data_IF_981846752841
#
_entry.id   IF_981846752841
#
_cell.length_a   1.000
_cell.length_b   1.000
_cell.length_c   1.000
_cell.angle_alpha   90.00
_cell.angle_beta   90.00
_cell.angle_gamma   90.00
#
_symmetry.space_group_name_H-M   'P 1'
#
loop_
_entity.id
_entity.type
_entity.pdbx_description
1 polymer ?
#
# COMPACT_ATOMS: atom_id res chain seq x y z
N UNK A 1 -18.31 3.92 4.42
CA UNK A 1 -17.16 3.67 5.24
C UNK A 1 -16.66 2.26 4.25
N UNK A 2 -15.66 1.77 3.71
CA UNK A 2 -15.01 0.67 3.26
C UNK A 2 -14.42 -0.30 4.49
N UNK A 3 -15.30 -1.14 4.98
CA UNK A 3 -14.32 -2.52 5.73
C UNK A 3 -13.32 -2.50 5.68
N UNK A 4 -12.41 -2.05 6.69
CA UNK A 4 -10.39 -2.74 6.98
C UNK A 4 -10.30 -4.01 6.74
N UNK A 5 -9.81 -4.86 5.92
CA UNK A 5 -10.07 -6.28 5.54
C UNK A 5 -8.39 -6.55 6.19
N UNK A 6 -8.03 -7.44 7.43
CA UNK A 6 -6.94 -7.43 7.72
C UNK A 6 -6.27 -8.60 6.43
N UNK A 7 -4.83 -8.66 6.01
CA UNK A 7 -4.40 -9.03 5.10
C UNK A 7 -2.70 -9.29 5.88
N UNK A 8 -2.45 -10.47 5.38
CA UNK A 8 -1.56 -11.24 5.87
C UNK A 8 -0.20 -11.35 4.95
N UNK A 9 1.15 -10.87 5.30
CA UNK A 9 2.06 -10.90 4.26
C UNK A 9 3.40 -11.55 4.94
N UNK A 10 4.20 -12.44 4.45
CA UNK A 10 5.12 -13.09 5.17
C UNK A 10 6.84 -12.28 5.49
N UNK A 11 7.30 -12.45 5.67
CA UNK A 11 8.45 -11.46 6.23
C UNK A 11 9.47 -12.78 7.23
N UNK A 12 10.98 -12.28 6.99
CA UNK A 12 11.56 -12.90 7.70
C UNK A 12 12.13 -11.91 9.05
N UNK A 13 12.53 -12.74 9.60
CA UNK A 13 12.84 -11.72 11.19
C UNK A 13 13.66 -10.47 11.11
N UNK A 14 14.46 -10.80 10.09
CA UNK A 14 15.15 -9.06 10.01
C UNK A 14 14.20 -8.24 9.08
N UNK A 15 13.43 -8.82 8.41
CA UNK A 15 12.71 -7.63 7.73
C UNK A 15 11.59 -7.38 8.94
N UNK A 16 11.14 -7.76 9.56
CA UNK A 16 10.03 -7.70 10.59
C UNK A 16 11.29 -6.68 12.12
N UNK A 17 12.23 -6.64 12.11
CA UNK A 17 13.29 -5.77 12.78
C UNK A 17 13.73 -4.95 12.02
N UNK A 18 13.59 -4.98 11.03
CA UNK A 18 13.83 -3.48 10.47
C UNK A 18 12.31 -2.64 10.18
N UNK A 19 11.41 -3.24 10.16
CA UNK A 19 9.92 -1.94 10.04
C UNK A 19 9.81 -1.93 11.18
N UNK A 20 10.01 -2.58 12.56
CA UNK A 20 10.18 -2.00 13.76
C UNK A 20 11.00 -0.89 13.75
N UNK A 21 12.05 -1.10 13.33
CA UNK A 21 12.91 0.56 13.20
C UNK A 21 12.35 1.74 12.94
N UNK A 22 11.70 1.24 11.35
CA UNK A 22 11.48 2.62 10.76
C UNK A 22 10.04 2.81 11.26
N UNK A 23 9.47 2.20 11.63
CA UNK A 23 7.97 2.43 12.73
C UNK A 23 8.06 3.22 13.20
N UNK A 24 9.20 3.03 14.64
CA UNK A 24 8.83 3.85 15.67
C UNK A 24 9.88 5.22 15.27
N UNK A 25 10.76 5.17 14.28
CA UNK A 25 11.64 6.61 14.02
C UNK A 25 10.35 7.46 13.05
N UNK A 26 9.17 6.59 12.81
CA UNK A 26 8.19 7.74 12.26
C UNK A 26 7.20 7.55 13.09
N UNK A 27 7.02 7.04 14.33
CA UNK A 27 5.71 7.20 15.21
C UNK A 27 4.61 6.96 14.89
N UNK A 28 4.92 5.70 14.11
CA UNK A 28 3.44 4.73 13.55
C UNK A 28 3.62 3.23 14.00
N UNK A 29 2.67 2.54 13.91
CA UNK A 29 2.27 1.34 13.78
C UNK A 29 2.84 0.83 12.68
N UNK A 30 3.47 -0.66 12.66
CA UNK A 30 3.67 -1.43 11.60
C UNK A 30 2.82 -1.13 10.21
N UNK A 31 1.47 -2.01 10.28
CA UNK A 31 0.70 -1.63 9.50
C UNK A 31 0.90 -0.28 8.66
N UNK A 32 0.35 0.73 9.47
CA UNK A 32 -0.04 2.28 9.23
C UNK A 32 1.93 2.60 8.11
N UNK A 33 3.04 2.29 8.72
CA UNK A 33 4.43 2.06 8.15
C UNK A 33 4.41 1.90 6.82
N UNK A 34 3.43 0.25 6.77
CA UNK A 34 3.42 -0.65 5.11
C UNK A 34 2.71 -0.04 4.19
N UNK A 35 1.28 0.73 4.51
CA UNK A 35 0.50 1.70 4.13
C UNK A 35 1.07 2.39 3.53
N UNK A 36 1.72 3.80 4.81
CA UNK A 36 2.34 4.82 4.22
C UNK A 36 3.84 4.50 3.07
N UNK A 37 4.46 3.10 3.40
CA UNK A 37 5.44 3.31 1.79
C UNK A 37 4.78 2.78 0.51
N UNK A 38 4.01 1.73 0.94
CA UNK A 38 3.34 1.57 -0.58
C UNK A 38 2.42 2.88 -1.23
N UNK A 39 2.28 3.64 -0.48
CA UNK A 39 1.51 5.27 -1.21
C UNK A 39 2.44 5.78 -1.77
N UNK A 40 3.07 6.00 -0.96
CA UNK A 40 4.70 7.04 -1.13
C UNK A 40 5.24 6.33 -2.54
N UNK A 41 5.44 5.20 -2.49
CA UNK A 41 6.19 4.37 -3.58
C UNK A 41 5.11 4.21 -4.74
N UNK A 42 3.93 4.15 -4.61
CA UNK A 42 2.86 4.27 -5.79
C UNK A 42 2.50 5.09 -6.18
N UNK A 43 3.04 6.23 -5.91
CA UNK A 43 3.01 7.65 -6.31
C UNK A 43 3.87 8.07 -7.23
N UNK A 44 5.05 7.86 -6.20
CA UNK A 44 6.24 7.90 -7.53
C UNK A 44 6.29 7.09 -8.61
N UNK A 45 5.58 6.04 -8.64
CA UNK A 45 5.96 5.28 -10.05
C UNK A 45 5.09 5.84 -11.03
N UNK A 46 3.74 6.55 -10.64
CA UNK A 46 2.84 6.93 -11.21
C UNK A 46 2.49 8.57 -11.07
N UNK A 47 3.32 9.19 -11.29
CA UNK A 47 3.16 10.91 -10.76
C UNK A 47 1.92 11.46 -11.74
N UNK A 48 1.85 11.16 -13.01
CA UNK A 48 0.58 11.25 -13.58
C UNK A 48 -1.02 11.20 -13.64
N UNK A 49 -0.86 9.91 -12.20
CA UNK A 49 -2.52 9.45 -12.06
C UNK A 49 -1.65 7.99 -12.67
N UNK A 50 -3.39 6.98 -12.38
CA UNK A 50 -3.21 5.57 -12.92
C UNK A 50 -3.93 4.72 -13.97
N UNK A 51 -4.25 6.51 -15.02
CA UNK A 51 -4.60 6.34 -15.98
C UNK A 51 -4.37 4.88 -17.07
N UNK A 52 -3.13 4.47 -16.91
CA UNK A 52 -1.94 3.75 -17.92
C UNK A 52 -2.29 2.43 -17.40
N UNK A 53 -2.56 2.12 -15.82
CA UNK A 53 -3.10 1.04 -15.22
C UNK A 53 -4.44 0.41 -15.27
N UNK A 54 -4.06 -0.89 -16.53
CA UNK A 54 -5.88 -1.51 -16.92
C UNK A 54 -6.43 -1.61 -15.43
N UNK A 55 -7.21 -1.96 -14.85
CA UNK A 55 -8.11 -2.72 -14.43
C UNK A 55 -7.99 -3.97 -14.32
N UNK A 56 -7.74 -4.76 -13.21
CA UNK A 56 -7.61 -6.02 -13.04
C UNK A 56 -9.13 -6.77 -13.86
N UNK A 57 -9.44 -8.12 -14.57
CA UNK A 57 -10.40 -8.48 -15.12
C UNK A 57 -11.42 -8.36 -14.15
N UNK A 58 -12.70 -7.70 -14.52
CA UNK A 58 -13.83 -7.19 -13.78
C UNK A 58 -13.68 -6.76 -12.18
N UNK A 59 -12.85 -5.75 -13.01
CA UNK A 59 -13.19 -4.40 -11.83
C UNK A 59 -13.83 -3.65 -12.35
N UNK A 60 -14.63 -3.00 -11.55
CA UNK A 60 -15.89 -2.03 -12.31
C UNK A 60 -15.32 -0.45 -12.70
N UNK A 61 -14.94 -0.26 -13.88
CA UNK A 61 -14.52 1.34 -14.16
C UNK A 61 -15.98 1.81 -14.22
N UNK A 62 -15.66 2.49 -13.86
CA UNK A 62 -16.48 3.84 -13.56
C UNK A 62 -15.99 5.09 -15.10
N UNK A 63 -16.66 4.90 -16.03
CA UNK A 63 -16.76 4.87 -17.48
C UNK A 63 -17.34 4.20 -18.85
N UNK A 64 -18.25 4.29 -19.65
CA UNK A 64 -18.67 5.48 -20.25
C UNK A 64 -20.64 5.51 -19.63
N UNK A 65 -20.81 6.50 -19.50
CA UNK A 65 -22.36 6.97 -19.63
C UNK A 65 -21.98 8.25 -21.02
#
# INVERSE_FOLDING_TARGET
MQKTKVRTFSATPRDLTMLDAVARYHGLNKSATIASLVRREFWRIFPGGTDKIRPDRGAKVESEA
#
